data_IF_042579633910
#
_entry.id   IF_042579633910
#
_cell.length_a   1.000
_cell.length_b   1.000
_cell.length_c   1.000
_cell.angle_alpha   90.00
_cell.angle_beta   90.00
_cell.angle_gamma   90.00
#
_symmetry.space_group_name_H-M   'P 1'
#
loop_
_entity.id
_entity.type
_entity.pdbx_description
1 polymer ?
#
# COMPACT_ATOMS: atom_id res chain seq x y z
N UNK A 1 -4.25 -22.37 36.59
CA UNK A 1 -4.89 -21.17 35.86
C UNK A 1 -4.40 -21.52 34.83
N UNK A 2 -5.21 -22.61 33.63
CA UNK A 2 -4.91 -22.39 32.73
C UNK A 2 -5.71 -22.74 31.65
N UNK A 3 -7.00 -22.70 31.70
CA UNK A 3 -8.46 -23.24 31.40
C UNK A 3 -9.20 -22.37 31.27
N UNK A 4 -9.21 -20.88 31.40
CA UNK A 4 -10.49 -20.11 31.37
C UNK A 4 -10.41 -18.78 30.13
N UNK A 5 -9.68 -18.90 29.27
CA UNK A 5 -9.57 -18.31 27.85
C UNK A 5 -9.47 -18.73 26.71
N UNK A 6 -10.30 -19.82 26.57
CA UNK A 6 -9.89 -21.03 25.26
C UNK A 6 -11.14 -20.55 24.61
N UNK A 7 -12.15 -19.69 24.35
CA UNK A 7 -13.34 -19.55 23.65
C UNK A 7 -14.19 -18.52 23.48
N UNK A 8 -13.33 -17.45 23.70
CA UNK A 8 -14.10 -16.11 23.71
C UNK A 8 -14.04 -15.01 22.81
N UNK A 9 -12.81 -14.65 21.93
CA UNK A 9 -12.68 -13.67 21.27
C UNK A 9 -11.96 -14.13 19.76
N UNK A 10 -12.82 -14.79 19.24
CA UNK A 10 -12.74 -15.34 17.86
C UNK A 10 -13.72 -14.30 16.91
N UNK A 11 -14.19 -13.11 17.13
CA UNK A 11 -15.72 -13.15 16.49
C UNK A 11 -15.58 -11.25 16.60
N UNK A 12 -14.77 -9.82 16.98
CA UNK A 12 -15.04 -9.16 16.74
C UNK A 12 -13.62 -8.72 15.92
N UNK A 13 -13.86 -7.86 14.50
CA UNK A 13 -12.93 -7.28 14.28
C UNK A 13 -12.53 -7.30 12.58
N UNK A 14 -13.89 -8.08 11.98
CA UNK A 14 -13.74 -7.86 10.27
C UNK A 14 -14.23 -6.42 10.31
N UNK A 15 -13.82 -5.31 10.38
CA UNK A 15 -14.10 -3.94 10.35
C UNK A 15 -12.52 -2.74 10.40
N UNK A 16 -11.44 -3.31 10.25
CA UNK A 16 -10.49 -3.42 9.37
C UNK A 16 -10.36 -3.25 7.67
N UNK A 17 -11.72 -2.53 6.98
CA UNK A 17 -11.72 -1.75 5.81
C UNK A 17 -10.66 -0.79 5.93
N UNK A 18 -9.09 -1.33 5.84
CA UNK A 18 -8.31 0.06 5.47
C UNK A 18 -8.44 -0.56 3.96
N UNK A 19 -9.81 0.57 2.90
CA UNK A 19 -9.41 0.42 1.72
C UNK A 19 -8.23 0.45 1.32
N UNK A 20 -8.21 -0.96 0.66
CA UNK A 20 -7.14 -0.79 -0.47
C UNK A 20 -6.98 0.67 -1.06
N UNK A 21 -5.60 1.33 -1.27
CA UNK A 21 -5.47 2.34 -1.37
C UNK A 21 -5.27 2.12 -3.20
N UNK A 22 -6.08 2.50 -4.06
CA UNK A 22 -6.45 2.14 -5.38
C UNK A 22 -5.43 1.86 -5.80
N UNK A 23 -4.81 0.65 -6.24
CA UNK A 23 -3.19 0.89 -6.23
C UNK A 23 -3.61 1.46 -8.24
N UNK A 24 -2.88 2.73 -8.22
CA UNK A 24 -2.58 4.10 -9.05
C UNK A 24 -2.33 3.28 -10.09
N UNK A 25 -3.23 2.89 -11.14
CA UNK A 25 -3.55 1.72 -12.05
C UNK A 25 -2.56 2.43 -13.18
N UNK A 26 -1.80 1.79 -13.23
CA UNK A 26 -0.43 1.98 -13.73
C UNK A 26 0.63 1.21 -13.83
N UNK A 27 2.15 1.18 -15.06
CA UNK A 27 3.09 1.00 -14.41
C UNK A 27 3.89 1.96 -13.77
N UNK A 28 4.82 0.72 -12.70
CA UNK A 28 5.36 1.88 -12.19
C UNK A 28 6.91 1.92 -12.38
N UNK A 29 7.50 3.42 -11.99
CA UNK A 29 8.79 3.47 -12.30
C UNK A 29 9.87 2.24 -11.92
N UNK A 30 11.14 2.13 -12.59
CA UNK A 30 11.89 1.30 -12.04
C UNK A 30 12.35 1.39 -10.71
N UNK A 31 13.04 2.62 -10.37
CA UNK A 31 12.58 2.96 -8.91
C UNK A 31 11.68 2.65 -7.73
N UNK A 32 11.02 2.73 -8.31
CA UNK A 32 9.56 2.52 -7.44
C UNK A 32 9.27 1.21 -7.10
N UNK A 33 9.44 0.20 -8.54
CA UNK A 33 9.37 -1.39 -8.19
C UNK A 33 10.42 -1.57 -7.15
N UNK A 34 11.61 -1.42 -7.14
CA UNK A 34 13.05 -1.66 -6.40
C UNK A 34 12.17 -1.27 -4.82
N UNK A 35 11.78 0.00 -4.61
CA UNK A 35 11.64 0.24 -3.51
C UNK A 35 10.91 -1.07 -2.66
N UNK A 36 9.46 -1.14 -3.52
CA UNK A 36 8.74 -2.16 -2.94
C UNK A 36 8.98 -3.46 -3.10
N UNK A 37 10.09 -3.91 -3.57
CA UNK A 37 10.40 -5.37 -3.80
C UNK A 37 11.68 -4.73 -2.13
N UNK A 38 11.65 -4.07 -1.21
CA UNK A 38 12.58 -3.48 -0.17
C UNK A 38 11.14 -3.45 0.56
N UNK A 39 10.32 -3.46 0.69
CA UNK A 39 9.16 -3.44 1.72
C UNK A 39 8.65 -1.90 2.03
N UNK A 40 9.33 -1.02 0.70
CA UNK A 40 9.32 0.67 0.84
C UNK A 40 8.22 1.52 0.28
N UNK A 41 8.24 2.81 0.13
CA UNK A 41 7.82 3.91 -0.87
C UNK A 41 8.70 4.32 -1.53
N UNK A 42 8.58 4.66 -2.39
CA UNK A 42 9.64 5.96 -3.42
C UNK A 42 9.39 6.87 -2.88
N UNK A 43 10.28 7.38 -1.47
CA UNK A 43 10.13 8.87 -1.00
C UNK A 43 10.48 10.43 -1.96
N UNK A 44 10.59 9.81 -2.86
CA UNK A 44 10.85 11.28 -4.48
C UNK A 44 9.89 11.77 -3.76
N UNK A 45 10.07 13.56 -3.76
CA UNK A 45 8.72 14.39 -3.59
C UNK A 45 7.84 13.89 -5.10
N UNK A 46 8.23 13.93 -6.28
CA UNK A 46 7.44 13.78 -7.76
C UNK A 46 6.25 12.58 -7.38
N UNK A 47 7.26 11.50 -7.20
CA UNK A 47 6.62 10.07 -6.41
C UNK A 47 5.52 10.60 -5.32
N UNK A 48 5.94 10.70 -4.38
CA UNK A 48 4.73 11.10 -3.09
C UNK A 48 3.56 12.39 -3.56
N UNK A 49 3.91 12.89 -4.76
CA UNK A 49 3.19 14.17 -5.03
C UNK A 49 1.98 13.19 -5.82
N UNK A 50 2.52 12.21 -7.02
CA UNK A 50 1.79 11.61 -7.42
C UNK A 50 0.86 10.14 -7.22
N UNK A 51 1.61 9.88 -5.68
CA UNK A 51 0.79 8.98 -5.41
C UNK A 51 -0.50 9.75 -4.77
N UNK A 52 -0.66 11.18 -4.08
CA UNK A 52 -1.49 11.96 -3.57
C UNK A 52 -2.89 11.82 -4.50
N UNK A 53 -2.56 12.04 -5.54
CA UNK A 53 -3.25 12.07 -6.92
C UNK A 53 -3.74 10.69 -7.77
N UNK A 54 -3.25 9.44 -6.87
CA UNK A 54 -3.70 8.57 -7.22
C UNK A 54 -3.17 8.32 -8.38
N UNK A 55 -2.14 8.64 -9.07
CA UNK A 55 -1.16 8.32 -10.21
C UNK A 55 0.51 7.45 -9.72
N UNK A 56 0.88 7.43 -11.05
CA UNK A 56 2.16 6.82 -11.11
C UNK A 56 2.69 8.32 -11.79
N UNK A 57 4.50 8.31 -10.98
CA UNK A 57 5.24 9.14 -11.54
C UNK A 57 5.57 9.46 -13.15
N UNK A 58 5.28 9.90 -14.12
CA UNK A 58 5.49 9.89 -15.69
C UNK A 58 6.77 10.48 -15.44
N UNK A 59 7.04 11.60 -14.86
CA UNK A 59 8.45 11.82 -14.82
C UNK A 59 9.61 10.85 -14.44
N UNK A 60 9.29 9.73 -13.90
CA UNK A 60 10.61 8.82 -13.32
C UNK A 60 10.43 8.12 -14.25
N UNK A 61 9.22 7.91 -15.33
CA UNK A 61 8.96 6.39 -16.25
C UNK A 61 7.61 5.62 -16.01
N UNK A 62 6.98 6.18 -14.81
CA UNK A 62 5.96 5.23 -14.76
C UNK A 62 4.93 5.68 -16.02
N UNK A 63 3.56 5.13 -15.82
CA UNK A 63 2.82 5.40 -16.77
C UNK A 63 0.90 5.08 -16.05
N UNK A 64 0.07 6.17 -16.21
CA UNK A 64 -1.33 5.98 -16.15
C UNK A 64 -1.93 5.16 -16.74
N UNK A 65 -2.95 4.45 -16.54
CA UNK A 65 -3.90 3.24 -16.84
C UNK A 65 -4.85 4.78 -17.01
#
# INVERSE_FOLDING_TARGET
MRTLRLCALLALGLAFGYTFGEAAEGQKAKCCQKAEKAGKKCDHACCVEAAKDGKQCEKCGGKNK
#
